data_IF_443214968284
#
_entry.id   IF_443214968284
#
_cell.length_a   1.000
_cell.length_b   1.000
_cell.length_c   1.000
_cell.angle_alpha   90.00
_cell.angle_beta   90.00
_cell.angle_gamma   90.00
#
_symmetry.space_group_name_H-M   'P 1'
#
loop_
_entity.id
_entity.type
_entity.pdbx_description
1 polymer ?
#
# COMPACT_ATOMS: atom_id res chain seq x y z
N UNK A 1 -28.55 -9.45 -29.30
CA UNK A 1 -27.62 -8.89 -28.66
C UNK A 1 -27.34 -7.70 -27.56
N UNK A 2 -27.91 -7.71 -26.38
CA UNK A 2 -28.05 -6.42 -24.86
C UNK A 2 -27.54 -6.96 -23.84
N UNK A 3 -26.63 -8.19 -23.77
CA UNK A 3 -26.35 -8.79 -22.65
C UNK A 3 -24.94 -8.45 -21.67
N UNK A 4 -24.06 -7.84 -22.89
CA UNK A 4 -23.06 -6.92 -23.33
C UNK A 4 -22.26 -5.82 -21.74
N UNK A 5 -24.02 -4.81 -22.26
CA UNK A 5 -23.28 -3.70 -21.22
C UNK A 5 -23.39 -3.59 -20.24
N UNK A 6 -24.10 -4.51 -19.12
CA UNK A 6 -24.42 -4.12 -18.02
C UNK A 6 -23.42 -5.42 -16.79
N UNK A 7 -22.55 -6.09 -17.92
CA UNK A 7 -21.82 -6.81 -17.44
C UNK A 7 -20.57 -5.86 -17.61
N UNK A 8 -20.42 -5.32 -18.83
CA UNK A 8 -19.40 -4.53 -18.90
C UNK A 8 -19.06 -3.17 -17.87
N UNK A 9 -20.32 -2.40 -18.03
CA UNK A 9 -20.04 -1.43 -16.59
C UNK A 9 -19.90 -2.03 -15.45
N UNK A 10 -19.96 -3.15 -14.96
CA UNK A 10 -20.02 -3.93 -13.59
C UNK A 10 -18.16 -3.73 -13.62
N UNK A 11 -17.54 -4.44 -14.89
CA UNK A 11 -16.30 -4.06 -14.94
C UNK A 11 -15.67 -3.09 -14.55
N UNK A 12 -16.16 -2.10 -14.97
CA UNK A 12 -15.77 -0.77 -15.00
C UNK A 12 -15.83 -0.28 -13.24
N UNK A 13 -16.91 -0.25 -12.60
CA UNK A 13 -17.13 -0.36 -11.02
C UNK A 13 -15.92 -0.70 -10.25
N UNK A 14 -15.73 -2.21 -10.96
CA UNK A 14 -14.29 -2.99 -10.61
C UNK A 14 -13.03 -1.98 -10.72
N UNK A 15 -12.83 -1.99 -11.54
CA UNK A 15 -11.65 -0.91 -12.12
C UNK A 15 -11.72 0.00 -11.59
N UNK A 16 -12.77 0.85 -11.19
CA UNK A 16 -12.78 1.99 -10.67
C UNK A 16 -12.58 2.00 -8.78
N UNK A 17 -13.12 0.93 -8.44
CA UNK A 17 -13.27 0.74 -7.04
C UNK A 17 -11.58 0.04 -6.49
N UNK A 18 -11.27 -0.43 -7.14
CA UNK A 18 -9.63 -1.20 -7.39
C UNK A 18 -8.69 0.20 -7.15
N UNK A 19 -8.91 0.94 -8.39
CA UNK A 19 -7.86 2.35 -8.38
C UNK A 19 -8.48 3.50 -7.41
N UNK A 20 -9.30 3.66 -7.18
CA UNK A 20 -9.97 4.44 -6.33
C UNK A 20 -9.32 3.89 -4.64
N UNK A 21 -9.44 2.60 -4.26
CA UNK A 21 -9.15 1.92 -2.93
C UNK A 21 -7.29 1.86 -3.08
N UNK A 22 -6.67 2.30 -3.95
CA UNK A 22 -5.30 2.24 -3.82
C UNK A 22 -4.79 3.70 -3.31
N UNK A 23 -4.00 3.88 -2.23
CA UNK A 23 -3.59 5.04 -1.38
C UNK A 23 -2.88 5.70 -2.03
N UNK A 24 -1.29 4.80 -3.36
CA UNK A 24 -0.66 6.27 -3.89
C UNK A 24 -1.37 7.29 -4.83
N UNK A 25 -2.40 6.53 -5.24
CA UNK A 25 -3.13 7.26 -6.47
C UNK A 25 -3.76 8.17 -5.73
N UNK A 26 -4.64 8.01 -4.81
CA UNK A 26 -5.54 8.91 -3.71
C UNK A 26 -4.52 10.07 -3.26
N UNK A 27 -3.11 9.63 -2.75
CA UNK A 27 -2.14 10.66 -2.36
C UNK A 27 -1.32 11.48 -3.53
N UNK A 28 -1.27 11.18 -4.73
CA UNK A 28 -0.96 11.48 -5.89
C UNK A 28 -1.75 12.70 -6.32
N UNK A 29 -3.23 12.43 -6.32
CA UNK A 29 -4.26 13.33 -6.93
C UNK A 29 -4.33 14.23 -5.51
N UNK A 30 -4.17 14.03 -4.66
CA UNK A 30 -4.56 14.99 -3.13
C UNK A 30 -3.24 15.95 -2.98
N UNK A 31 -1.94 15.53 -3.48
CA UNK A 31 -0.83 16.18 -3.64
C UNK A 31 -0.62 17.58 -4.49
N UNK A 32 -1.44 16.92 -5.84
CA UNK A 32 -1.60 17.64 -7.08
C UNK A 32 -0.80 17.52 -8.60
N UNK A 33 0.10 16.24 -7.93
CA UNK A 33 1.24 15.36 -8.91
C UNK A 33 0.38 15.09 -10.43
N UNK A 34 -0.96 15.18 -10.60
CA UNK A 34 -1.44 15.26 -11.54
C UNK A 34 -1.57 16.31 -12.39
N UNK A 35 -1.14 17.44 -11.27
CA UNK A 35 -1.45 19.04 -11.62
C UNK A 35 -3.38 19.24 -11.65
N UNK A 36 -3.54 20.38 -11.90
CA UNK A 36 -4.56 20.65 -11.80
C UNK A 36 -6.00 20.13 -12.32
N UNK A 37 -5.59 18.94 -13.16
CA UNK A 37 -6.52 17.83 -13.54
C UNK A 37 -6.41 16.16 -12.76
N UNK A 38 -5.75 16.00 -12.05
CA UNK A 38 -5.16 15.34 -11.37
C UNK A 38 -6.62 14.22 -10.73
N UNK A 39 -7.74 14.96 -10.50
CA UNK A 39 -8.88 13.96 -10.32
C UNK A 39 -9.69 13.75 -12.15
N UNK A 40 -9.79 13.85 -12.71
CA UNK A 40 -9.77 13.80 -14.28
C UNK A 40 -9.24 13.13 -14.85
N UNK A 41 -7.91 13.16 -14.35
CA UNK A 41 -6.53 11.80 -14.99
C UNK A 41 -6.73 10.43 -14.11
N UNK A 42 -7.23 10.59 -12.88
CA UNK A 42 -7.90 9.52 -12.16
C UNK A 42 -9.03 9.01 -12.88
N UNK A 43 -9.79 9.36 -13.04
CA UNK A 43 -11.15 9.32 -14.05
C UNK A 43 -10.94 8.49 -15.18
N UNK A 44 -10.13 9.41 -16.25
CA UNK A 44 -9.86 8.70 -17.48
C UNK A 44 -8.72 7.36 -17.12
N UNK A 45 -8.20 7.14 -16.37
CA UNK A 45 -7.43 6.15 -15.99
C UNK A 45 -7.74 4.11 -15.91
N UNK A 46 -9.34 4.93 -15.39
CA UNK A 46 -10.27 3.55 -15.02
C UNK A 46 -10.59 3.52 -16.38
N UNK A 47 -10.97 4.36 -17.49
CA UNK A 47 -11.75 4.23 -18.68
C UNK A 47 -10.94 3.10 -19.69
N UNK A 48 -9.17 3.78 -19.68
CA UNK A 48 -7.74 3.55 -19.94
C UNK A 48 -7.63 2.02 -19.71
N UNK A 49 -7.64 1.93 -18.23
CA UNK A 49 -7.67 0.47 -17.51
C UNK A 49 -8.55 -0.72 -18.33
N UNK A 50 -9.51 -0.05 -17.89
CA UNK A 50 -10.56 -1.41 -18.47
C UNK A 50 -11.00 -1.29 -19.91
N UNK A 51 -10.29 -0.60 -20.70
CA UNK A 51 -10.23 -0.69 -22.40
C UNK A 51 -8.93 -1.68 -22.58
N UNK A 52 -7.90 -0.99 -21.79
CA UNK A 52 -6.66 -2.11 -22.25
C UNK A 52 -6.96 -4.02 -21.89
N UNK A 53 -7.87 -3.97 -20.64
CA UNK A 53 -8.26 -5.27 -20.32
C UNK A 53 -9.18 -5.95 -21.35
N UNK A 54 -9.76 -5.25 -22.29
CA UNK A 54 -10.80 -5.36 -23.20
C UNK A 54 -9.98 -5.69 -24.44
N UNK A 55 -9.18 -5.12 -24.76
CA UNK A 55 -8.37 -5.05 -26.00
C UNK A 55 -7.59 -6.34 -26.07
N UNK A 56 -7.17 -6.50 -24.72
CA UNK A 56 -5.99 -7.54 -24.65
C UNK A 56 -6.57 -8.60 -24.06
N UNK A 57 -6.61 -9.97 -24.22
CA UNK A 57 -7.09 -11.33 -24.00
C UNK A 57 -5.70 -11.78 -23.34
N UNK A 58 -6.26 -12.56 -21.92
CA UNK A 58 -4.74 -13.20 -21.21
C UNK A 58 -3.64 -12.22 -20.86
N UNK A 59 -4.21 -11.37 -20.27
CA UNK A 59 -3.08 -10.42 -19.47
C UNK A 59 -2.40 -10.90 -18.30
N UNK A 60 -1.44 -11.08 -17.75
CA UNK A 60 -0.53 -11.50 -16.89
C UNK A 60 -0.33 -10.36 -16.44
N UNK A 61 -0.26 -10.19 -14.92
CA UNK A 61 -0.15 -9.05 -13.77
C UNK A 61 1.22 -8.63 -13.95
N UNK A 62 2.08 -8.84 -14.41
CA UNK A 62 3.56 -8.37 -14.87
C UNK A 62 3.08 -6.99 -15.89
N UNK A 63 2.85 -7.54 -17.01
CA UNK A 63 1.91 -6.46 -18.10
C UNK A 63 0.91 -5.28 -17.31
N UNK A 64 0.13 -5.93 -16.74
CA UNK A 64 -0.59 -4.72 -15.92
C UNK A 64 -0.11 -4.20 -15.46
N UNK A 65 0.93 -4.58 -14.39
CA UNK A 65 1.98 -3.53 -13.43
C UNK A 65 2.51 -2.50 -14.30
N UNK A 66 3.69 -2.68 -15.32
CA UNK A 66 4.34 -2.39 -16.18
C UNK A 66 3.21 -1.74 -16.92
N UNK A 67 2.19 -1.65 -17.04
CA UNK A 67 1.24 -0.82 -17.78
C UNK A 67 1.05 0.96 -16.80
N UNK A 68 0.09 0.07 -15.91
CA UNK A 68 -0.31 1.02 -14.57
C UNK A 68 1.38 2.01 -13.88
N UNK A 69 2.38 1.30 -13.89
CA UNK A 69 3.89 1.67 -13.41
C UNK A 69 3.60 2.70 -14.61
N UNK A 70 3.82 2.83 -15.94
CA UNK A 70 3.81 4.28 -17.15
C UNK A 70 2.82 5.06 -16.84
N UNK A 71 1.51 4.57 -16.46
CA UNK A 71 0.52 5.83 -16.40
C UNK A 71 0.45 6.50 -14.78
N UNK A 72 1.41 5.78 -13.69
CA UNK A 72 1.35 6.47 -12.68
C UNK A 72 2.48 7.50 -12.90
N UNK A 73 3.87 7.14 -13.70
CA UNK A 73 4.86 8.13 -13.91
C UNK A 73 4.29 9.13 -15.43
N UNK A 74 3.96 8.71 -16.08
CA UNK A 74 3.62 9.90 -17.09
C UNK A 74 2.65 10.80 -16.60
N UNK A 75 1.33 10.44 -15.73
CA UNK A 75 0.03 11.09 -15.60
C UNK A 75 0.72 11.85 -14.23
N UNK A 76 0.82 11.21 -13.35
CA UNK A 76 1.66 11.91 -12.05
C UNK A 76 2.50 11.96 -11.97
N UNK A 77 3.63 12.03 -12.51
CA UNK A 77 5.13 12.47 -11.74
C UNK A 77 5.23 11.48 -11.05
N UNK A 78 4.76 10.03 -10.79
CA UNK A 78 4.75 9.43 -9.87
C UNK A 78 5.39 8.20 -10.03
N UNK A 79 6.35 7.81 -9.09
CA UNK A 79 7.40 6.16 -9.35
C UNK A 79 7.06 5.57 -7.98
N UNK A 80 6.19 4.48 -8.48
CA UNK A 80 5.73 3.27 -7.15
C UNK A 80 6.58 2.32 -7.04
N UNK A 81 6.81 2.51 -5.60
CA UNK A 81 8.10 1.49 -4.49
C UNK A 81 7.59 0.95 -3.45
N UNK A 82 6.38 0.85 -3.19
CA UNK A 82 5.77 0.36 -1.91
C UNK A 82 5.33 -0.62 -1.80
N UNK A 83 5.51 -1.20 -2.79
CA UNK A 83 5.28 -2.93 -3.07
C UNK A 83 3.56 -2.44 -3.32
N UNK A 84 2.77 -1.84 -3.44
CA UNK A 84 1.29 -1.90 -3.40
C UNK A 84 0.80 -2.16 -4.80
N UNK A 85 1.38 -1.84 -5.60
CA UNK A 85 1.21 -1.92 -7.20
C UNK A 85 1.04 -3.34 -7.71
N UNK A 86 2.25 -4.58 -7.55
CA UNK A 86 1.61 -5.68 -7.54
C UNK A 86 0.24 -5.94 -6.87
N UNK A 87 0.17 -5.62 -5.59
CA UNK A 87 -1.46 -5.98 -5.07
C UNK A 87 -2.49 -5.35 -5.83
N UNK A 88 -2.57 -4.10 -6.04
CA UNK A 88 -3.09 -3.66 -7.31
C UNK A 88 -3.79 -4.25 -8.45
N UNK A 89 -2.45 -4.38 -9.01
CA UNK A 89 -2.56 -5.15 -10.30
C UNK A 89 -3.13 -6.66 -10.23
N UNK A 90 -2.80 -7.30 -9.28
CA UNK A 90 -3.31 -8.65 -9.00
C UNK A 90 -5.34 -8.56 -8.63
N UNK A 91 -5.41 -7.78 -8.25
CA UNK A 91 -6.99 -7.25 -8.00
C UNK A 91 -7.23 -7.31 -9.02
N UNK A 92 -7.06 -6.31 -10.22
CA UNK A 92 -7.59 -5.74 -11.07
C UNK A 92 -7.59 -7.23 -12.26
N UNK A 93 -6.74 -8.71 -12.41
CA UNK A 93 -6.50 -9.28 -13.33
C UNK A 93 -7.83 -10.32 -12.36
N UNK A 94 -7.75 -10.24 -11.51
CA UNK A 94 -8.61 -10.97 -10.28
C UNK A 94 -10.21 -10.68 -10.81
N UNK A 95 -10.35 -9.12 -10.77
CA UNK A 95 -11.81 -9.08 -10.93
C UNK A 95 -12.16 -9.22 -12.70
N UNK A 96 -11.14 -9.20 -13.32
CA UNK A 96 -11.36 -9.31 -14.85
C UNK A 96 -11.54 -10.81 -15.02
N UNK A 97 -10.83 -11.68 -14.24
CA UNK A 97 -11.18 -13.24 -14.40
C UNK A 97 -12.61 -13.96 -14.19
N UNK A 98 -12.76 -13.02 -12.64
CA UNK A 98 -14.33 -13.02 -12.34
C UNK A 98 -15.22 -12.64 -13.00
N UNK A 99 -15.22 -11.23 -13.98
CA UNK A 99 -15.85 -11.07 -15.26
C UNK A 99 -16.00 -12.07 -16.15
N UNK A 100 -15.02 -12.37 -16.66
CA UNK A 100 -14.85 -12.97 -17.96
C UNK A 100 -15.55 -14.61 -17.42
N UNK A 101 -15.13 -15.28 -16.64
CA UNK A 101 -16.20 -16.45 -15.90
C UNK A 101 -17.72 -15.86 -15.40
N UNK A 102 -18.24 -15.01 -15.56
CA UNK A 102 -19.73 -14.94 -15.34
C UNK A 102 -20.14 -14.41 -14.21
N UNK A 103 -18.75 -14.25 -12.83
CA UNK A 103 -19.24 -14.86 -11.66
C UNK A 103 -19.33 -13.15 -11.26
N UNK A 104 -20.16 -12.49 -11.37
CA UNK A 104 -20.27 -10.76 -11.14
C UNK A 104 -21.05 -10.95 -9.74
N UNK A 105 -21.41 -11.41 -8.76
CA UNK A 105 -21.82 -11.38 -7.60
C UNK A 105 -20.42 -11.74 -7.04
N UNK A 106 -19.57 -12.42 -7.00
CA UNK A 106 -18.12 -12.21 -6.19
C UNK A 106 -17.81 -10.80 -7.05
N UNK A 107 -17.44 -10.43 -8.09
CA UNK A 107 -17.03 -9.00 -8.59
C UNK A 107 -17.39 -8.03 -7.66
N UNK A 108 -19.29 -7.81 -7.57
CA UNK A 108 -20.06 -7.28 -7.04
C UNK A 108 -19.52 -7.00 -5.23
N UNK A 109 -19.27 -8.36 -5.01
CA UNK A 109 -18.90 -8.02 -3.10
C UNK A 109 -17.53 -7.49 -3.30
N UNK A 110 -16.59 -7.68 -4.34
CA UNK A 110 -15.31 -7.13 -4.39
C UNK A 110 -15.14 -5.50 -3.93
N UNK A 111 -16.41 -5.22 -5.70
CA UNK A 111 -16.55 -3.69 -5.67
C UNK A 111 -17.23 -3.31 -3.88
N UNK A 112 -18.09 -4.01 -3.87
CA UNK A 112 -18.57 -2.98 -2.19
C UNK A 112 -17.36 -3.34 -0.79
N UNK A 113 -16.82 -4.46 -1.18
CA UNK A 113 -15.72 -4.33 0.22
C UNK A 113 -14.89 -3.30 -0.23
N UNK A 114 -14.34 -2.98 -1.39
CA UNK A 114 -13.00 -1.81 -1.93
C UNK A 114 -14.24 -0.55 -1.74
N UNK A 115 -15.54 -0.51 -1.67
CA UNK A 115 -15.73 0.89 -1.58
C UNK A 115 -16.09 1.23 -0.35
N UNK A 116 -16.56 0.42 0.85
CA UNK A 116 -16.89 0.46 1.64
C UNK A 116 -15.25 0.77 3.23
N UNK A 117 -14.16 -0.14 2.10
CA UNK A 117 -13.17 0.18 2.81
C UNK A 117 -12.26 1.84 2.74
N UNK A 118 -12.90 2.50 1.81
CA UNK A 118 -12.98 3.75 1.69
C UNK A 118 -13.77 4.69 2.61
N UNK A 119 -14.71 4.65 3.27
CA UNK A 119 -15.47 4.97 4.36
C UNK A 119 -14.44 5.52 5.62
N UNK A 120 -13.68 4.44 5.73
CA UNK A 120 -12.93 4.41 7.06
C UNK A 120 -11.78 5.10 6.85
N UNK A 121 -11.36 6.09 5.71
CA UNK A 121 -10.63 7.31 6.07
C UNK A 121 -10.44 8.00 7.79
N UNK A 122 -8.80 6.95 8.29
CA UNK A 122 -8.29 7.45 9.01
C UNK A 122 -8.81 8.93 9.60
N UNK A 123 -9.59 9.14 10.42
CA UNK A 123 -9.72 10.78 10.82
C UNK A 123 -8.39 9.98 11.97
N UNK A 124 -7.54 11.05 12.33
CA UNK A 124 -6.38 10.98 12.87
C UNK A 124 -6.77 11.19 14.17
N UNK A 125 -6.92 10.57 15.42
CA UNK A 125 -6.79 10.77 16.41
C UNK A 125 -5.86 11.23 17.34
N UNK A 126 -6.42 12.43 17.93
CA UNK A 126 -5.66 12.65 18.77
C UNK A 126 -5.31 11.82 20.37
N UNK A 127 -4.12 12.24 20.43
CA UNK A 127 -3.50 11.39 22.04
C UNK A 127 -4.18 11.39 23.09
N UNK A 128 -4.59 10.34 23.53
CA UNK A 128 -4.82 9.91 24.56
C UNK A 128 -4.96 8.21 24.61
N UNK A 129 -3.24 7.81 25.02
CA UNK A 129 -3.42 5.56 25.29
C UNK A 129 -2.72 6.15 26.38
N UNK A 130 -3.74 5.85 26.86
CA UNK A 130 -3.81 5.12 28.49
C UNK A 130 -3.62 3.26 28.71
N UNK A 131 -2.56 2.93 28.26
CA UNK A 131 -2.65 1.89 28.76
C UNK A 131 -0.96 1.27 29.83
N UNK A 132 -1.64 0.56 31.13
CA UNK A 132 -1.50 -0.20 31.73
C UNK A 132 -1.29 -1.65 31.31
N UNK A 133 -0.26 -1.91 30.64
CA UNK A 133 -0.35 -3.95 31.23
C UNK A 133 1.41 -4.10 31.46
N UNK A 134 1.65 -4.70 32.32
CA UNK A 134 3.18 -5.12 31.83
C UNK A 134 3.37 -6.64 31.73
N UNK A 135 4.09 -6.87 30.98
CA UNK A 135 4.60 -8.34 30.47
C UNK A 135 6.18 -8.35 30.49
N UNK A 136 6.85 -8.43 31.68
CA UNK A 136 8.21 -9.16 31.61
C UNK A 136 8.44 -10.66 30.82
N UNK A 137 9.26 -10.48 29.86
CA UNK A 137 10.13 -11.45 28.85
C UNK A 137 11.67 -11.69 29.40
N UNK A 138 12.65 -12.68 30.50
CA UNK A 138 13.53 -12.55 30.72
C UNK A 138 14.23 -13.31 29.23
N UNK A 139 15.00 -12.61 29.00
CA UNK A 139 16.17 -13.73 27.86
C UNK A 139 17.06 -14.50 28.47
N UNK A 140 17.02 -15.46 28.61
CA UNK A 140 17.65 -17.34 29.18
C UNK A 140 19.29 -16.46 28.67
N UNK A 141 20.23 -17.18 29.11
CA UNK A 141 21.34 -17.38 29.45
C UNK A 141 21.66 -18.43 28.69
N UNK A 142 23.36 -18.60 27.89
CA UNK A 142 23.99 -19.77 27.37
C UNK A 142 25.72 -19.55 28.59
N UNK A 143 25.78 -20.14 29.05
CA UNK A 143 27.06 -21.25 29.85
C UNK A 143 28.05 -21.50 28.96
N UNK A 144 29.65 -21.59 28.86
CA UNK A 144 30.42 -22.36 29.42
C UNK A 144 31.60 -21.89 28.61
N UNK A 145 32.42 -21.72 30.44
CA UNK A 145 34.22 -21.94 30.44
C UNK A 145 35.05 -21.69 30.31
N UNK A 146 35.63 -20.67 31.41
CA UNK A 146 36.83 -20.29 31.90
C UNK A 146 38.37 -21.37 32.08
N UNK A 147 39.81 -20.95 31.98
CA UNK A 147 40.44 -20.10 33.07
C UNK A 147 41.21 -19.27 33.06
N UNK A 148 41.47 -18.23 34.11
CA UNK A 148 42.32 -17.58 34.69
C UNK A 148 43.87 -17.36 34.24
N UNK A 149 44.61 -16.02 34.00
CA UNK A 149 45.41 -15.61 34.88
C UNK A 149 45.88 -14.32 35.22
N UNK A 150 45.59 -13.56 36.05
CA UNK A 150 46.16 -12.33 36.50
C UNK A 150 47.06 -11.47 36.04
N UNK A 151 46.82 -9.94 36.52
CA UNK A 151 47.84 -8.75 36.22
C UNK A 151 47.95 -7.44 35.62
N UNK A 152 47.67 -6.64 35.77
CA UNK A 152 47.99 -5.16 35.77
C UNK A 152 47.49 -3.93 35.30
N UNK A 153 46.94 -2.95 35.55
CA UNK A 153 47.06 -1.76 35.31
C UNK A 153 46.47 -0.66 34.08
N UNK A 154 45.82 0.53 34.29
CA UNK A 154 45.58 1.21 33.16
C UNK A 154 45.95 2.67 32.38
N UNK A 155 46.09 3.55 31.52
CA UNK A 155 44.19 4.04 31.23
C UNK A 155 44.41 4.72 29.53
N UNK A 156 44.09 5.18 29.54
CA UNK A 156 42.55 6.07 28.76
C UNK A 156 42.21 6.30 27.20
N UNK A 157 41.54 6.62 26.85
CA UNK A 157 40.77 7.75 26.01
C UNK A 157 40.24 7.10 24.08
N UNK A 158 39.03 7.31 23.70
CA UNK A 158 38.34 8.47 23.63
C UNK A 158 37.01 8.38 23.91
N UNK A 159 36.06 9.21 24.40
CA UNK A 159 35.44 10.37 23.90
C UNK A 159 34.64 10.07 22.61
N UNK A 160 33.74 10.64 22.09
CA UNK A 160 32.61 11.33 22.50
C UNK A 160 31.08 10.71 22.30
N UNK A 161 30.30 10.16 22.90
CA UNK A 161 28.93 10.15 22.63
C UNK A 161 28.36 11.23 22.90
N UNK A 162 27.94 11.89 22.17
CA UNK A 162 27.10 13.11 22.35
C UNK A 162 25.53 13.17 22.29
N UNK A 163 25.50 12.68 23.02
CA UNK A 163 24.22 12.88 23.60
C UNK A 163 23.98 13.00 25.23
N UNK A 164 23.74 14.72 25.17
CA UNK A 164 23.78 15.20 25.95
C UNK A 164 21.53 15.20 26.63
N UNK A 165 21.21 14.10 28.25
CA UNK A 165 20.29 14.10 28.29
C UNK A 165 20.24 15.66 29.35
N UNK A 166 18.48 15.88 29.53
CA UNK A 166 17.80 17.39 29.70
C UNK A 166 17.20 16.62 30.37
N UNK A 167 17.69 17.15 32.21
CA UNK A 167 17.20 16.77 33.46
C UNK A 167 15.89 18.00 33.59
N UNK A 168 14.85 18.20 33.50
CA UNK A 168 13.86 19.09 34.07
C UNK A 168 13.77 18.91 35.70
N UNK A 169 14.17 20.18 36.60
CA UNK A 169 14.15 20.39 37.70
C UNK A 169 12.50 21.03 38.18
N UNK A 170 12.12 20.18 39.37
CA UNK A 170 11.24 20.60 40.17
C UNK A 170 10.69 21.91 40.66
#
# INVERSE_FOLDING_TARGET
MAASNPSRELFTAGVRAVLHSWPVLQIAVDNGFGGVYGQQKADWMVDVVQQYFHDNADLQQCEVEDFIAELMDQEFDTVVDDGSLPQVCDSLVQAFSQWQQGALEQLQQTINTLTQKKSQRVTALPTHSDEDSGDETQVMECESSVPSVSSRDPPPHDEEAGWTVVRKKK
#
